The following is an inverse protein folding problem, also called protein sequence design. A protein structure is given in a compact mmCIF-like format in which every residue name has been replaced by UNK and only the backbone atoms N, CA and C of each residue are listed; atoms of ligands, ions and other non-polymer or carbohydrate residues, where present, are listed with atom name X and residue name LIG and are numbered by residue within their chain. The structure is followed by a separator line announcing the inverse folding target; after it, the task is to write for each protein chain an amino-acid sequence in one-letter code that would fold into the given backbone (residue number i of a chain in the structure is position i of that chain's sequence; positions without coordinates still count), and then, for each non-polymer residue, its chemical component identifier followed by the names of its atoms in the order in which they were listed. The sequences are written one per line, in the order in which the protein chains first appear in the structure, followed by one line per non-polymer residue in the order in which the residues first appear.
data_IF_915356743118
#
_entry.id   IF_915356743118
#
_cell.length_a   1.000
_cell.length_b   1.000
_cell.length_c   1.000
_cell.angle_alpha   90.00
_cell.angle_beta   90.00
_cell.angle_gamma   90.00
#
_symmetry.space_group_name_H-M   'P 1'
#
loop_
_entity.id
_entity.type
_entity.pdbx_description
1 polymer ?
#
# COMPACT_ATOMS: atom_id res chain seq x y z
N UNK A 1 -75.63 14.77 -5.82
CA UNK A 1 -74.41 14.51 -4.33
C UNK A 1 -73.81 13.62 -5.01
N UNK A 2 -72.82 13.52 -5.57
CA UNK A 2 -71.33 13.99 -5.34
C UNK A 2 -70.59 12.40 -4.77
N UNK A 3 -69.83 11.98 -5.23
CA UNK A 3 -68.89 12.06 -6.22
C UNK A 3 -67.74 11.36 -6.99
N UNK A 4 -66.98 12.07 -8.11
CA UNK A 4 -65.95 11.48 -8.62
C UNK A 4 -64.92 11.22 -8.10
N UNK A 5 -64.30 10.18 -8.09
CA UNK A 5 -62.82 9.36 -7.23
C UNK A 5 -62.15 8.25 -8.05
N UNK A 6 -61.76 8.71 -9.47
CA UNK A 6 -60.66 7.64 -10.09
C UNK A 6 -59.52 8.11 -9.19
N UNK A 7 -59.01 6.43 -8.52
CA UNK A 7 -57.34 6.74 -8.07
C UNK A 7 -56.86 6.31 -8.75
N UNK A 8 -55.41 7.28 -9.58
CA UNK A 8 -54.53 7.22 -10.23
C UNK A 8 -53.30 6.85 -9.41
N UNK A 9 -52.84 5.36 -9.70
CA UNK A 9 -51.51 4.89 -9.01
C UNK A 9 -50.26 5.33 -10.17
N UNK A 10 -49.89 6.30 -9.64
CA UNK A 10 -48.29 6.89 -10.15
C UNK A 10 -47.05 6.10 -9.92
N UNK A 11 -46.84 4.77 -10.76
CA UNK A 11 -45.56 4.08 -11.12
C UNK A 11 -44.35 4.55 -11.32
N UNK A 12 -43.89 5.92 -11.03
CA UNK A 12 -42.14 6.29 -11.10
C UNK A 12 -41.28 4.95 -10.08
N UNK A 13 -41.13 4.20 -10.87
CA UNK A 13 -39.52 3.37 -10.28
C UNK A 13 -38.65 3.87 -11.57
N UNK A 14 -37.88 4.47 -11.66
CA UNK A 14 -36.59 5.33 -12.06
C UNK A 14 -35.80 4.10 -11.89
N UNK A 15 -35.53 3.36 -13.22
CA UNK A 15 -34.37 2.41 -13.26
C UNK A 15 -33.14 3.61 -13.75
N UNK A 16 -32.16 3.74 -12.42
CA UNK A 16 -30.82 4.50 -13.42
C UNK A 16 -29.72 3.07 -13.55
N UNK A 17 -29.90 3.41 -15.18
CA UNK A 17 -28.55 2.51 -15.88
C UNK A 17 -27.66 2.70 -14.76
N UNK A 18 -26.89 1.99 -14.06
CA UNK A 18 -25.46 2.02 -13.64
C UNK A 18 -24.32 1.85 -14.92
N UNK A 19 -24.50 3.14 -15.49
CA UNK A 19 -22.59 3.04 -16.56
C UNK A 19 -21.28 2.66 -15.51
N UNK A 20 -20.47 1.40 -15.42
CA UNK A 20 -19.33 1.52 -15.17
C UNK A 20 -18.54 2.66 -15.82
N UNK A 21 -17.59 3.08 -13.90
CA UNK A 21 -17.21 4.52 -14.08
C UNK A 21 -15.77 3.86 -14.35
N UNK A 22 -15.21 4.59 -15.47
CA UNK A 22 -13.57 3.90 -15.45
C UNK A 22 -12.97 3.72 -14.39
N UNK A 23 -11.54 3.29 -13.99
CA UNK A 23 -11.52 3.19 -12.84
C UNK A 23 -10.78 4.69 -12.45
N UNK A 24 -10.56 5.48 -11.37
CA UNK A 24 -10.26 6.97 -11.48
C UNK A 24 -8.45 7.05 -11.53
N UNK A 25 -7.76 8.44 -12.43
CA UNK A 25 -6.72 7.77 -12.51
C UNK A 25 -5.27 7.92 -11.59
N UNK A 26 -4.64 7.15 -12.01
CA UNK A 26 -3.55 7.13 -10.55
C UNK A 26 -2.97 8.65 -9.77
N UNK A 27 -3.44 8.91 -8.50
CA UNK A 27 -2.54 10.06 -8.07
C UNK A 27 -1.55 10.46 -8.54
N UNK A 28 -1.00 11.61 -8.77
CA UNK A 28 0.28 12.37 -9.13
C UNK A 28 1.28 11.87 -8.49
N UNK A 29 2.59 11.46 -8.77
CA UNK A 29 3.62 11.09 -8.28
C UNK A 29 4.08 12.27 -7.21
N UNK A 30 4.07 11.87 -5.76
CA UNK A 30 4.26 12.56 -4.72
C UNK A 30 5.86 13.48 -5.17
N UNK A 31 6.77 12.95 -5.75
CA UNK A 31 8.51 13.36 -5.83
C UNK A 31 8.68 13.37 -7.06
N UNK A 32 9.20 14.36 -7.70
CA UNK A 32 9.70 15.22 -9.01
C UNK A 32 11.04 14.84 -9.34
N UNK A 33 11.71 14.73 -8.38
CA UNK A 33 13.13 15.21 -8.12
C UNK A 33 13.89 13.75 -7.14
N UNK A 34 14.94 13.27 -7.64
CA UNK A 34 15.44 11.74 -7.14
C UNK A 34 16.84 11.90 -6.98
N UNK A 35 17.60 11.77 -5.74
CA UNK A 35 18.69 11.45 -5.49
C UNK A 35 19.52 11.59 -4.34
N UNK A 36 18.47 12.41 -3.56
CA UNK A 36 18.43 13.29 -2.41
C UNK A 36 18.43 11.95 -1.37
N UNK A 37 18.93 11.36 -0.83
CA UNK A 37 18.92 10.57 0.51
C UNK A 37 19.69 10.99 1.49
N UNK A 38 18.60 10.81 2.68
CA UNK A 38 19.31 11.05 4.05
C UNK A 38 20.01 9.88 4.98
N UNK A 39 21.42 9.90 5.74
CA UNK A 39 21.77 8.91 6.47
C UNK A 39 20.89 7.79 6.65
N UNK A 40 19.40 8.99 7.56
CA UNK A 40 18.65 7.80 7.97
C UNK A 40 17.51 6.84 7.09
N UNK A 41 17.60 7.05 6.00
CA UNK A 41 16.90 6.39 4.99
C UNK A 41 18.17 5.22 4.22
N UNK A 42 19.08 5.31 4.71
CA UNK A 42 19.92 4.10 4.41
C UNK A 42 20.25 2.62 4.92
N UNK A 43 19.40 1.45 4.17
CA UNK A 43 19.22 0.29 3.99
C UNK A 43 20.58 -0.44 4.94
N UNK A 44 21.30 -0.04 4.05
CA UNK A 44 23.23 -0.33 4.38
C UNK A 44 23.65 0.25 4.82
N UNK A 45 23.48 0.44 6.59
CA UNK A 45 24.58 1.30 7.05
C UNK A 45 25.75 1.26 7.58
N UNK A 46 26.44 0.32 7.63
CA UNK A 46 27.95 -0.31 7.67
C UNK A 46 28.25 -0.89 6.65
N UNK A 47 27.74 -0.31 5.18
CA UNK A 47 28.27 -0.49 4.07
C UNK A 47 30.37 -0.32 4.35
N UNK A 48 30.28 0.83 4.53
CA UNK A 48 32.07 1.09 4.64
C UNK A 48 32.70 0.43 6.06
N UNK A 49 32.28 -0.69 6.51
CA UNK A 49 32.96 -1.51 7.90
C UNK A 49 33.46 -0.73 9.28
N UNK A 50 32.81 0.45 9.15
CA UNK A 50 33.24 0.88 10.68
C UNK A 50 32.96 0.67 11.87
N UNK A 51 31.92 0.10 11.54
CA UNK A 51 31.46 -0.92 12.86
C UNK A 51 31.42 -1.98 12.62
N UNK A 52 31.20 -2.85 14.27
CA UNK A 52 31.25 -4.56 14.21
C UNK A 52 30.11 -5.28 13.58
N UNK A 53 30.69 -6.13 11.99
CA UNK A 53 29.70 -6.81 11.03
C UNK A 53 29.20 -7.63 11.79
N UNK A 54 29.82 -8.19 13.05
CA UNK A 54 29.38 -9.52 13.62
C UNK A 54 27.47 -9.19 14.52
N UNK A 55 26.86 -10.10 15.35
CA UNK A 55 25.85 -10.19 15.30
C UNK A 55 25.51 -9.10 16.39
N UNK A 56 26.55 -8.45 17.21
CA UNK A 56 26.56 -7.58 18.42
C UNK A 56 26.04 -6.10 17.89
N UNK A 57 27.17 -5.88 16.72
CA UNK A 57 27.02 -4.72 15.72
C UNK A 57 25.67 -5.06 15.32
N UNK A 58 25.36 -5.94 14.60
CA UNK A 58 24.25 -5.38 13.85
C UNK A 58 22.39 -5.66 14.27
N UNK A 59 22.87 -6.37 15.73
CA UNK A 59 21.09 -5.86 16.92
C UNK A 59 21.48 -4.59 17.26
N UNK A 60 22.53 -3.84 17.08
CA UNK A 60 22.57 -2.37 17.68
C UNK A 60 21.54 -1.47 16.23
N UNK A 61 22.13 -2.24 15.13
CA UNK A 61 21.83 -1.60 14.09
C UNK A 61 20.11 -1.77 13.22
N UNK A 62 19.40 -2.30 14.05
CA UNK A 62 18.00 -2.92 14.34
C UNK A 62 18.17 -4.00 13.48
N UNK A 63 19.44 -5.12 12.86
CA UNK A 63 19.16 -6.24 12.05
C UNK A 63 18.73 -7.08 13.35
N UNK A 64 17.91 -8.17 12.96
CA UNK A 64 17.10 -9.01 13.26
C UNK A 64 16.10 -8.30 14.72
N UNK A 65 15.38 -7.01 14.50
CA UNK A 65 14.61 -6.32 14.96
C UNK A 65 13.09 -7.28 14.80
N UNK A 66 12.22 -7.67 15.90
CA UNK A 66 11.45 -8.09 15.70
C UNK A 66 10.92 -9.38 14.68
N UNK A 67 11.83 -9.93 14.34
CA UNK A 67 11.98 -11.16 13.58
C UNK A 67 11.10 -12.20 13.55
N UNK A 68 11.17 -12.85 14.55
CA UNK A 68 9.82 -13.57 15.22
C UNK A 68 8.36 -13.22 14.87
N UNK A 69 8.01 -11.89 15.04
CA UNK A 69 6.46 -11.12 14.56
C UNK A 69 6.73 -11.62 13.12
N UNK A 70 7.38 -11.01 12.02
CA UNK A 70 7.76 -11.31 10.67
C UNK A 70 7.69 -12.39 10.60
N UNK A 71 7.53 -13.62 11.04
CA UNK A 71 7.54 -15.15 10.86
C UNK A 71 6.16 -15.54 10.98
N UNK A 72 5.30 -14.87 12.29
CA UNK A 72 4.46 -15.08 12.48
C UNK A 72 3.37 -14.57 11.76
N UNK A 73 3.63 -13.35 11.11
CA UNK A 73 2.89 -13.15 9.94
C UNK A 73 2.05 -14.15 8.62
N UNK A 74 3.14 -14.90 8.81
CA UNK A 74 3.06 -15.72 7.93
C UNK A 74 3.68 -15.32 6.27
N UNK A 75 3.89 -16.49 5.53
CA UNK A 75 4.07 -16.07 3.91
C UNK A 75 3.20 -15.33 3.11
N UNK A 76 2.29 -15.33 3.39
CA UNK A 76 1.20 -14.12 2.38
C UNK A 76 1.41 -13.08 2.75
N UNK A 77 1.47 -12.60 3.80
CA UNK A 77 1.90 -11.00 4.13
C UNK A 77 3.20 -11.05 3.80
N UNK A 78 4.19 -11.32 4.14
CA UNK A 78 5.65 -10.97 3.36
C UNK A 78 5.31 -10.66 2.03
N UNK A 79 4.84 -12.01 1.57
CA UNK A 79 4.84 -11.68 -0.55
C UNK A 79 3.91 -10.47 -0.65
N UNK A 80 3.01 -9.92 -0.17
CA UNK A 80 2.20 -8.95 -0.35
C UNK A 80 2.73 -7.76 -0.25
N UNK A 81 3.90 -7.51 1.15
CA UNK A 81 4.44 -6.12 1.50
C UNK A 81 5.46 -5.80 0.81
N UNK A 82 6.38 -7.06 0.36
CA UNK A 82 7.25 -7.02 -1.00
C UNK A 82 6.86 -6.63 -2.23
N UNK A 83 5.48 -6.99 -2.85
CA UNK A 83 4.84 -6.87 -3.83
C UNK A 83 4.58 -5.30 -3.54
N UNK A 84 3.81 -4.54 -2.93
CA UNK A 84 3.47 -3.66 -2.42
C UNK A 84 4.65 -2.34 -1.87
N UNK A 85 5.91 -2.88 -2.13
CA UNK A 85 6.92 -2.00 -1.89
C UNK A 85 7.60 -1.23 -3.05
N UNK A 86 7.07 -2.19 -4.27
CA UNK A 86 7.82 -1.90 -5.42
C UNK A 86 9.29 -1.93 -5.92
N UNK A 87 9.66 -3.12 -4.49
CA UNK A 87 10.62 -3.37 -4.88
C UNK A 87 10.97 -4.24 -6.32
N UNK A 88 12.12 -4.54 -7.04
CA UNK A 88 12.70 -4.85 -8.36
C UNK A 88 14.21 -5.37 -7.81
N UNK A 89 13.99 -7.02 -9.48
CA UNK A 89 15.70 -7.36 -9.03
C UNK A 89 16.74 -6.60 -8.91
N UNK A 90 17.53 -6.98 -8.06
CA UNK A 90 18.80 -6.12 -7.82
C UNK A 90 20.13 -7.17 -8.63
N UNK A 91 20.03 -8.15 -9.39
CA UNK A 91 21.23 -8.82 -10.50
C UNK A 91 21.19 -8.16 -11.51
N UNK A 92 20.03 -7.44 -12.19
CA UNK A 92 20.25 -6.94 -13.29
C UNK A 92 18.67 -7.32 -14.80
#
# INVERSE_FOLDING_TARGET
KLGLGVRLFSTQGASTASTPQPPPPPPPPEKTHFGGIKDEDRIFTNLYGLHDPFLKGAMKRGDWHRTKDLVIKGTDWIINEMKKSGLRGRGG
#
